data_IF_674860454774
#
_entry.id   IF_674860454774
#
_cell.length_a   1.000
_cell.length_b   1.000
_cell.length_c   1.000
_cell.angle_alpha   90.00
_cell.angle_beta   90.00
_cell.angle_gamma   90.00
#
_symmetry.space_group_name_H-M   'P 1'
#
loop_
_entity.id
_entity.type
_entity.pdbx_description
1 polymer ?
#
# COMPACT_ATOMS: atom_id res chain seq x y z
N UNK A 1 0.95 29.67 24.37
CA UNK A 1 2.05 29.02 25.17
C UNK A 1 1.68 27.57 24.73
N UNK A 2 0.80 26.80 24.73
CA UNK A 2 0.59 25.05 24.96
C UNK A 2 0.68 24.85 23.01
N UNK A 3 0.30 25.81 22.33
CA UNK A 3 0.15 25.47 20.86
C UNK A 3 1.92 25.77 20.17
N UNK A 4 2.50 25.86 21.29
CA UNK A 4 3.91 26.48 20.73
C UNK A 4 4.84 25.13 21.10
N UNK A 5 4.71 24.68 22.31
CA UNK A 5 5.05 23.12 22.75
C UNK A 5 4.44 21.76 21.60
N UNK A 6 3.48 22.38 21.47
CA UNK A 6 2.92 20.88 20.62
C UNK A 6 3.84 21.51 18.96
N UNK A 7 4.37 22.66 18.64
CA UNK A 7 4.40 22.72 17.49
C UNK A 7 6.00 22.13 17.20
N UNK A 8 6.55 22.60 18.49
CA UNK A 8 8.00 22.46 18.70
C UNK A 8 8.39 20.66 18.84
N UNK A 9 7.07 19.99 19.98
CA UNK A 9 7.47 18.87 20.03
C UNK A 9 6.90 17.61 18.64
N UNK A 10 5.79 18.23 18.05
CA UNK A 10 5.48 17.64 16.70
C UNK A 10 6.50 17.98 16.07
N UNK A 11 7.25 19.31 15.42
CA UNK A 11 8.97 18.77 14.44
C UNK A 11 9.26 18.33 15.00
N UNK A 12 10.22 18.10 16.31
CA UNK A 12 11.18 17.19 17.24
C UNK A 12 10.80 15.63 16.27
N UNK A 13 9.30 15.47 17.16
CA UNK A 13 9.30 13.49 16.76
C UNK A 13 8.84 13.61 14.90
N UNK A 14 8.19 14.82 14.20
CA UNK A 14 8.56 14.62 12.73
C UNK A 14 9.92 14.42 12.15
N UNK A 15 10.98 15.24 12.60
CA UNK A 15 12.21 14.72 11.97
C UNK A 15 13.13 13.77 12.22
N UNK A 16 12.41 12.95 13.00
CA UNK A 16 13.66 12.14 13.36
C UNK A 16 12.79 10.38 12.80
N UNK A 17 11.48 10.63 12.77
CA UNK A 17 10.75 9.44 12.21
C UNK A 17 10.08 9.20 11.02
N UNK A 18 9.31 11.16 10.55
CA UNK A 18 8.34 11.09 9.60
C UNK A 18 8.63 10.98 8.29
N UNK A 19 9.84 10.94 7.92
CA UNK A 19 10.45 10.50 6.26
C UNK A 19 10.80 9.33 5.76
N UNK A 20 10.58 8.48 7.05
CA UNK A 20 10.78 6.95 6.94
C UNK A 20 9.31 6.54 6.86
N UNK A 21 8.36 6.60 7.13
CA UNK A 21 6.58 6.50 7.35
C UNK A 21 5.95 7.54 5.71
N UNK A 22 6.38 8.40 5.86
CA UNK A 22 5.90 8.95 4.01
C UNK A 22 5.86 8.42 3.29
N UNK A 23 6.94 7.71 2.61
CA UNK A 23 6.75 6.53 1.68
C UNK A 23 5.67 5.80 1.50
N UNK A 24 5.44 5.12 2.91
CA UNK A 24 4.36 3.96 3.16
C UNK A 24 3.09 4.29 2.95
N UNK A 25 2.68 5.83 3.54
CA UNK A 25 1.70 5.82 3.14
C UNK A 25 1.23 6.18 1.57
N UNK A 26 2.26 6.68 0.62
CA UNK A 26 1.65 5.92 -0.84
C UNK A 26 1.49 5.04 -1.45
N UNK A 27 2.11 4.00 -0.98
CA UNK A 27 1.78 2.85 -0.93
C UNK A 27 0.35 2.32 -0.32
N UNK A 28 0.10 2.73 0.62
CA UNK A 28 -1.26 2.41 1.55
C UNK A 28 -2.50 2.96 0.24
N UNK A 29 -2.26 4.33 0.00
CA UNK A 29 -3.41 4.71 -0.56
C UNK A 29 -3.52 4.14 -1.85
N UNK A 30 -2.21 3.40 -2.52
CA UNK A 30 -2.53 3.04 -4.02
C UNK A 30 -2.89 1.67 -3.78
N UNK A 31 -3.10 1.10 -2.73
CA UNK A 31 -4.09 -0.75 -2.26
C UNK A 31 -5.44 -0.19 -2.21
N UNK A 32 -5.37 1.54 -1.23
CA UNK A 32 -6.68 1.78 -1.09
C UNK A 32 -7.26 1.86 -2.04
N UNK A 33 -6.71 3.05 -3.89
CA UNK A 33 -7.13 2.94 -4.60
C UNK A 33 -7.91 1.60 -5.16
N UNK A 34 -6.84 0.76 -5.23
CA UNK A 34 -7.12 -0.51 -5.96
C UNK A 34 -8.44 -1.46 -5.50
N UNK A 35 -8.87 -1.60 -4.06
CA UNK A 35 -9.96 -1.78 -3.20
C UNK A 35 -11.20 -0.75 -4.05
N UNK A 36 -10.74 0.31 -3.88
CA UNK A 36 -11.85 1.23 -4.45
C UNK A 36 -12.53 0.45 -5.43
N UNK A 37 -11.70 0.59 -6.66
CA UNK A 37 -11.66 0.15 -8.15
C UNK A 37 -11.87 -1.57 -8.13
N UNK A 38 -11.77 -2.00 -7.26
CA UNK A 38 -12.23 -3.41 -7.17
C UNK A 38 -13.59 -3.64 -6.86
N UNK A 39 -13.95 -2.42 -5.70
CA UNK A 39 -15.31 -2.72 -5.41
C UNK A 39 -16.46 -1.89 -6.72
N UNK A 40 -16.04 -0.95 -7.14
CA UNK A 40 -16.94 -0.06 -8.18
C UNK A 40 -16.71 -1.32 -9.49
N UNK A 41 -16.04 -2.20 -10.26
CA UNK A 41 -15.47 -3.02 -10.69
C UNK A 41 -16.74 -4.20 -10.30
N UNK A 42 -17.22 -4.80 -9.49
CA UNK A 42 -17.88 -5.47 -8.79
C UNK A 42 -19.32 -4.92 -9.00
N UNK A 43 -19.50 -3.51 -8.78
CA UNK A 43 -20.78 -2.86 -9.02
C UNK A 43 -21.18 -2.48 -10.21
N UNK A 44 -20.21 -2.24 -11.21
CA UNK A 44 -20.56 -2.40 -12.67
C UNK A 44 -20.61 -3.64 -13.45
N UNK A 45 -20.55 -4.84 -12.87
CA UNK A 45 -20.74 -6.19 -13.17
C UNK A 45 -22.44 -6.11 -13.19
N UNK A 46 -22.60 -6.03 -11.71
CA UNK A 46 -24.28 -5.84 -11.23
C UNK A 46 -24.87 -5.29 -11.97
N UNK A 47 -24.22 -4.11 -12.38
CA UNK A 47 -25.12 -2.71 -12.63
C UNK A 47 -25.06 -2.81 -14.52
N UNK A 48 -24.60 -4.30 -15.52
CA UNK A 48 -24.55 -4.65 -16.63
C UNK A 48 -23.94 -3.75 -17.52
N UNK A 49 -23.24 -2.81 -17.11
CA UNK A 49 -22.65 -1.52 -17.80
C UNK A 49 -20.89 -1.92 -18.24
N UNK A 50 -21.01 -1.65 -19.37
CA UNK A 50 -19.39 -2.20 -20.08
C UNK A 50 -18.67 -1.66 -18.88
N UNK A 51 -17.35 -2.74 -18.42
CA UNK A 51 -16.71 -2.42 -17.46
C UNK A 51 -15.14 -2.58 -17.98
N UNK A 52 -14.66 -2.95 -18.97
CA UNK A 52 -13.77 -2.98 -19.36
C UNK A 52 -12.54 -1.66 -19.30
N UNK A 53 -13.44 -0.66 -19.27
CA UNK A 53 -12.42 0.86 -18.95
C UNK A 53 -11.60 1.09 -18.02
N UNK A 54 -12.23 0.11 -17.21
CA UNK A 54 -11.74 0.43 -15.14
C UNK A 54 -11.22 -0.67 -14.92
N UNK A 55 -11.07 -2.25 -15.22
CA UNK A 55 -10.44 -3.46 -15.40
C UNK A 55 -8.68 -3.30 -15.79
N UNK A 56 -8.41 -2.69 -17.03
CA UNK A 56 -7.41 -2.26 -17.29
C UNK A 56 -6.43 -1.83 -16.33
N UNK A 57 -6.68 -0.30 -15.76
CA UNK A 57 -5.95 0.94 -15.10
C UNK A 57 -5.95 0.26 -13.75
N UNK A 58 -6.87 -0.62 -13.00
CA UNK A 58 -6.70 -1.65 -11.96
C UNK A 58 -5.85 -2.82 -12.01
N UNK A 59 -5.90 -3.59 -13.12
CA UNK A 59 -4.91 -4.35 -13.35
C UNK A 59 -3.54 -3.88 -13.41
N UNK A 60 -3.35 -2.72 -13.61
CA UNK A 60 -1.98 -1.88 -13.71
C UNK A 60 -1.40 -1.74 -12.61
N UNK A 61 -2.30 -0.55 -11.89
CA UNK A 61 -2.61 -0.45 -11.22
C UNK A 61 -2.06 -1.29 -9.57
N UNK A 62 -2.34 -2.97 -9.62
CA UNK A 62 -2.57 -4.16 -8.55
C UNK A 62 -1.01 -4.54 -8.80
N UNK A 63 -0.64 -4.66 -10.08
CA UNK A 63 1.01 -5.25 -10.38
C UNK A 63 1.94 -4.31 -10.19
N UNK A 64 1.52 -2.73 -10.27
CA UNK A 64 2.70 -1.69 -9.49
C UNK A 64 3.07 -2.20 -8.12
N UNK A 65 1.46 -1.91 -7.56
CA UNK A 65 1.80 -2.24 -6.31
C UNK A 65 2.38 -2.96 -5.51
N UNK A 66 1.75 -4.46 -6.75
CA UNK A 66 2.48 -5.33 -5.52
C UNK A 66 4.11 -5.45 -5.80
N UNK A 67 4.52 -5.05 -7.09
CA UNK A 67 5.82 -5.36 -7.20
C UNK A 67 6.97 -4.05 -6.67
N UNK A 68 6.46 -3.13 -6.25
CA UNK A 68 6.68 -2.11 -5.26
C UNK A 68 6.74 -2.16 -3.78
N UNK A 69 5.96 -2.79 -3.65
CA UNK A 69 5.74 -3.41 -2.11
C UNK A 69 6.51 -4.75 -1.98
N UNK A 70 6.35 -5.82 -2.55
CA UNK A 70 7.70 -6.87 -2.73
C UNK A 70 9.10 -6.14 -2.85
N UNK A 71 9.75 -5.39 -3.61
CA UNK A 71 10.71 -4.76 -3.81
C UNK A 71 11.20 -4.14 -2.34
N UNK A 72 10.26 -3.14 -2.10
CA UNK A 72 10.31 -2.32 -0.41
C UNK A 72 10.33 -3.49 0.39
N UNK A 73 9.79 -4.10 0.47
CA UNK A 73 9.94 -5.70 1.79
C UNK A 73 10.81 -6.22 1.81
N UNK A 74 11.69 -6.55 0.29
CA UNK A 74 12.59 -7.55 0.26
C UNK A 74 14.18 -6.43 0.54
N UNK A 75 13.69 -5.34 0.65
CA UNK A 75 15.26 -4.42 0.33
C UNK A 75 15.15 -3.80 1.79
N UNK A 76 14.26 -3.87 2.57
CA UNK A 76 14.10 -3.04 3.94
C UNK A 76 14.68 -4.77 5.07
N UNK A 77 13.84 -5.60 4.56
CA UNK A 77 14.61 -7.20 5.44
C UNK A 77 15.83 -7.45 5.11
N UNK A 78 16.47 -7.03 3.66
CA UNK A 78 17.87 -7.36 3.67
C UNK A 78 18.82 -6.36 4.57
N UNK A 79 17.97 -5.28 4.91
CA UNK A 79 18.88 -3.95 5.49
C UNK A 79 18.92 -4.39 7.25
N UNK A 80 17.72 -5.09 7.77
CA UNK A 80 17.81 -5.38 8.84
C UNK A 80 18.75 -6.60 9.36
N UNK A 81 18.19 -8.06 8.25
CA UNK A 81 19.15 -8.36 8.52
C UNK A 81 21.32 -8.49 8.29
N UNK A 82 21.51 -7.65 7.84
CA UNK A 82 22.91 -7.05 7.15
C UNK A 82 23.33 -6.44 8.73
N UNK A 83 22.70 -6.29 9.56
CA UNK A 83 23.25 -6.24 11.22
C UNK A 83 23.61 -4.38 11.04
N UNK A 84 23.64 -3.58 10.08
CA UNK A 84 24.51 -2.16 9.72
C UNK A 84 23.83 -1.13 9.83
N UNK A 85 23.65 -0.64 11.42
CA UNK A 85 23.01 0.67 11.52
C UNK A 85 21.68 0.97 11.83
N UNK A 86 21.20 1.77 13.03
CA UNK A 86 19.93 2.54 13.86
C UNK A 86 18.71 1.49 13.57
N UNK A 87 18.74 0.13 14.45
CA UNK A 87 17.32 -0.54 14.06
C UNK A 87 16.52 -0.04 13.83
N UNK A 88 16.01 1.05 15.10
CA UNK A 88 14.50 1.50 14.65
C UNK A 88 14.03 1.98 13.66
N UNK A 89 14.60 2.70 12.82
CA UNK A 89 13.97 3.28 11.54
C UNK A 89 13.57 2.50 10.82
N UNK A 90 14.77 1.78 10.20
CA UNK A 90 13.94 0.34 9.12
C UNK A 90 13.39 -0.72 10.07
N UNK A 91 13.58 -0.86 11.33
CA UNK A 91 12.58 -1.51 12.04
C UNK A 91 10.56 -1.51 11.90
N UNK A 92 10.54 -0.04 11.93
CA UNK A 92 9.33 0.21 12.17
C UNK A 92 8.71 0.39 10.65
N UNK A 93 9.77 0.81 9.88
CA UNK A 93 9.70 0.58 8.21
C UNK A 93 9.14 -0.27 7.26
N UNK A 94 9.65 -1.76 8.04
CA UNK A 94 9.70 -3.14 7.67
C UNK A 94 8.56 -3.46 8.35
N UNK A 95 8.32 -3.17 9.39
CA UNK A 95 7.27 -4.20 10.13
C UNK A 95 5.63 -3.44 9.44
N UNK A 96 5.69 -2.16 9.48
CA UNK A 96 4.39 -1.64 9.02
C UNK A 96 3.95 -1.87 7.35
N UNK A 97 5.67 -2.05 6.49
CA UNK A 97 5.40 -2.18 4.91
C UNK A 97 5.13 -4.10 4.76
N UNK A 98 5.34 -5.05 5.62
CA UNK A 98 5.22 -6.14 6.20
C UNK A 98 3.61 -6.06 6.24
N UNK A 99 2.95 -5.57 7.25
CA UNK A 99 1.25 -5.34 7.63
C UNK A 99 0.91 -5.23 6.07
N UNK A 100 1.48 -4.07 5.29
CA UNK A 100 0.55 -3.72 3.89
C UNK A 100 0.78 -4.54 2.62
N UNK A 101 2.13 -5.42 3.14
CA UNK A 101 2.21 -6.22 2.27
C UNK A 101 1.53 -7.80 2.31
N UNK A 102 1.10 -8.27 3.58
CA UNK A 102 -0.10 -9.41 3.96
C UNK A 102 -1.60 -8.59 3.39
N UNK A 103 -2.13 -7.18 3.58
CA UNK A 103 -2.85 -6.79 3.08
C UNK A 103 -3.18 -6.90 1.42
N UNK A 104 -2.13 -6.66 0.61
CA UNK A 104 -2.02 -6.54 -0.39
C UNK A 104 -2.32 -7.74 -1.04
N UNK A 105 -1.78 -8.89 -0.29
CA UNK A 105 -1.88 -10.73 -0.89
C UNK A 105 -3.59 -10.68 -0.30
N UNK A 106 -4.41 -10.50 0.56
CA UNK A 106 -5.72 -10.56 0.35
C UNK A 106 -5.95 -9.74 -0.44
N UNK A 107 -5.84 -8.48 -0.73
CA UNK A 107 -6.59 -7.98 -1.80
C UNK A 107 -6.98 -8.71 -3.44
N UNK A 108 -5.35 -9.07 -3.70
CA UNK A 108 -5.09 -9.53 -4.99
C UNK A 108 -6.03 -11.29 -4.54
N UNK A 109 -6.67 -11.67 -4.07
CA UNK A 109 -7.14 -13.15 -3.55
C UNK A 109 -8.16 -12.80 -4.25
N UNK A 110 -9.07 -11.48 -3.43
CA UNK A 110 -10.31 -10.87 -3.79
C UNK A 110 -10.33 -10.23 -5.18
N UNK A 111 -9.20 -10.18 -5.66
CA UNK A 111 -9.29 -9.56 -6.80
C UNK A 111 -9.55 -10.37 -7.93
N UNK A 112 -9.44 -11.65 -7.71
CA UNK A 112 -8.88 -12.47 -8.94
C UNK A 112 -10.17 -13.04 -8.86
N UNK A 113 -10.83 -13.78 -8.21
CA UNK A 113 -12.44 -13.93 -8.66
C UNK A 113 -13.02 -12.76 -9.22
N UNK A 114 -13.21 -11.40 -8.57
CA UNK A 114 -13.54 -10.74 -9.41
C UNK A 114 -13.25 -10.10 -10.86
N UNK A 115 -12.19 -10.41 -11.27
CA UNK A 115 -11.74 -10.39 -12.14
C UNK A 115 -12.07 -11.70 -13.40
N UNK A 116 -11.75 -12.81 -12.94
CA UNK A 116 -12.07 -14.06 -13.54
C UNK A 116 -13.39 -14.16 -14.03
N UNK A 117 -14.20 -13.67 -13.10
CA UNK A 117 -15.67 -13.45 -13.21
C UNK A 117 -16.62 -12.73 -14.45
N UNK A 118 -15.33 -11.36 -14.17
CA UNK A 118 -15.77 -10.00 -14.96
C UNK A 118 -15.18 -10.39 -16.33
N UNK A 119 -14.81 -11.36 -17.06
CA UNK A 119 -14.10 -11.79 -18.39
C UNK A 119 -15.24 -12.56 -18.75
N UNK A 120 -15.77 -13.40 -18.22
CA UNK A 120 -16.57 -14.65 -18.51
C UNK A 120 -18.19 -13.88 -19.67
N UNK A 121 -18.38 -13.14 -19.84
CA UNK A 121 -19.21 -12.17 -20.68
C UNK A 121 -18.50 -11.90 -22.12
#
# INVERSE_FOLDING_TARGET
>A
FSTLIAVVLGIAFGMTGWSKVWPLFGAANQLLAGLALLAVASWLKNAARNHRMLVFPMIFMLIVTLSSLLITFCAKVKVLCAGAGDMYGPGLQATLAGILFILALFLVREALPVLKNGLKK
#
